data_IF_903896627983
#
_entry.id   IF_903896627983
#
_cell.length_a   1.000
_cell.length_b   1.000
_cell.length_c   1.000
_cell.angle_alpha   90.00
_cell.angle_beta   90.00
_cell.angle_gamma   90.00
#
_symmetry.space_group_name_H-M   'P 1'
#
loop_
_entity.id
_entity.type
_entity.pdbx_description
1 polymer ?
#
# COMPACT_ATOMS: atom_id res chain seq x y z
N UNK A 1 -23.75 2.67 27.78
CA UNK A 1 -22.44 2.43 28.20
C UNK A 1 -21.17 2.75 27.14
N UNK A 2 -20.11 3.67 27.92
CA UNK A 2 -19.31 4.05 27.06
C UNK A 2 -18.24 2.76 26.88
N UNK A 3 -17.86 2.64 25.34
CA UNK A 3 -17.02 1.69 24.68
C UNK A 3 -15.90 1.45 25.36
N UNK A 4 -15.71 0.72 26.30
CA UNK A 4 -14.05 0.58 26.50
C UNK A 4 -13.37 -0.15 25.32
N UNK A 5 -12.71 0.40 24.17
CA UNK A 5 -12.08 0.44 22.95
C UNK A 5 -10.42 -0.09 23.61
N UNK A 6 -10.29 -1.37 23.98
CA UNK A 6 -8.58 -1.89 24.07
C UNK A 6 -8.20 -2.43 22.84
N UNK A 7 -7.62 -1.68 22.35
CA UNK A 7 -6.92 -2.14 21.36
C UNK A 7 -6.05 -3.34 21.02
N UNK A 8 -6.28 -4.40 19.60
CA UNK A 8 -6.01 -5.43 19.68
C UNK A 8 -4.56 -5.73 20.28
N UNK A 9 -4.15 -6.63 20.52
CA UNK A 9 -2.90 -7.06 20.90
C UNK A 9 -2.15 -6.64 19.18
N UNK A 10 -0.67 -6.60 19.59
CA UNK A 10 0.19 -6.39 18.68
C UNK A 10 0.25 -7.45 17.44
N UNK A 11 0.21 -8.77 18.40
CA UNK A 11 0.64 -10.46 17.46
C UNK A 11 -1.33 -10.40 16.23
N UNK A 12 -2.13 -9.84 17.38
CA UNK A 12 -3.85 -10.37 16.86
C UNK A 12 -3.67 -9.04 15.60
N UNK A 13 -3.30 -7.96 15.70
CA UNK A 13 -3.79 -7.22 14.92
C UNK A 13 -2.56 -7.29 13.61
N UNK A 14 -1.23 -7.98 14.11
CA UNK A 14 -0.28 -8.51 13.02
C UNK A 14 -0.82 -9.84 12.09
N UNK A 15 -1.65 -10.70 12.78
CA UNK A 15 -1.98 -11.42 12.16
C UNK A 15 -3.40 -11.53 11.01
N UNK A 16 -3.82 -10.59 11.39
CA UNK A 16 -4.78 -10.13 10.19
C UNK A 16 -4.47 -9.39 9.23
N UNK A 17 -3.62 -8.36 9.33
CA UNK A 17 -2.72 -7.67 8.55
C UNK A 17 -2.04 -8.96 7.86
N UNK A 18 -1.31 -9.29 7.80
CA UNK A 18 -0.73 -10.68 6.93
C UNK A 18 -1.62 -11.55 6.55
N UNK A 19 -2.89 -11.56 7.46
CA UNK A 19 -3.58 -12.32 6.02
C UNK A 19 -5.05 -11.69 5.71
N UNK A 20 -4.57 -10.34 5.35
CA UNK A 20 -5.42 -9.69 5.32
C UNK A 20 -6.18 -10.05 3.47
N UNK A 21 -5.05 -10.14 2.80
CA UNK A 21 -5.99 -10.39 1.14
C UNK A 21 -6.34 -12.20 1.26
N UNK A 22 -5.75 -12.93 2.06
CA UNK A 22 -6.60 -14.48 2.53
C UNK A 22 -7.91 -14.00 3.10
N UNK A 23 -8.15 -13.22 3.66
CA UNK A 23 -9.74 -12.70 4.28
C UNK A 23 -10.32 -12.72 4.08
N UNK A 24 -10.00 -11.09 2.78
CA UNK A 24 -10.66 -10.53 2.17
C UNK A 24 -11.57 -11.72 1.15
N UNK A 25 -10.54 -12.28 0.77
CA UNK A 25 -11.23 -13.02 -0.41
C UNK A 25 -12.27 -14.51 0.10
N UNK A 26 -11.30 -15.22 1.29
CA UNK A 26 -11.90 -16.18 1.92
C UNK A 26 -13.18 -16.12 3.34
N UNK A 27 -13.43 -14.85 3.58
CA UNK A 27 -13.86 -14.79 4.59
C UNK A 27 -15.36 -14.81 4.46
N UNK A 28 -16.29 -15.63 5.19
CA UNK A 28 -17.70 -15.23 5.21
C UNK A 28 -18.39 -14.74 6.00
N UNK A 29 -18.54 -13.93 6.01
CA UNK A 29 -18.25 -12.32 6.67
C UNK A 29 -19.94 -12.97 7.29
N UNK A 30 -21.04 -13.04 6.75
CA UNK A 30 -22.07 -13.06 7.21
C UNK A 30 -22.82 -13.89 7.75
N UNK A 31 -21.89 -15.05 8.32
CA UNK A 31 -21.82 -16.01 9.04
C UNK A 31 -21.67 -16.13 9.94
N UNK A 32 -21.29 -14.95 10.24
CA UNK A 32 -20.07 -14.87 12.15
C UNK A 32 -20.61 -13.40 12.26
N UNK A 33 -21.31 -12.65 11.61
CA UNK A 33 -21.25 -11.24 12.05
C UNK A 33 -22.86 -11.36 12.72
N UNK A 34 -24.22 -11.78 12.83
CA UNK A 34 -24.67 -11.80 13.80
C UNK A 34 -24.08 -12.07 15.45
N UNK A 35 -22.86 -12.88 15.65
CA UNK A 35 -22.36 -12.76 17.19
C UNK A 35 -21.98 -11.80 17.17
N UNK A 36 -21.24 -10.52 16.13
CA UNK A 36 -21.17 -9.33 16.94
C UNK A 36 -21.91 -8.23 17.27
N UNK A 37 -23.32 -8.40 17.02
CA UNK A 37 -24.86 -7.90 17.48
C UNK A 37 -24.51 -8.40 18.57
N UNK A 38 -24.95 -9.78 19.17
CA UNK A 38 -25.12 -10.30 19.92
C UNK A 38 -24.74 -9.93 21.20
N UNK A 39 -23.07 -10.46 21.02
CA UNK A 39 -22.12 -9.67 22.03
C UNK A 39 -21.69 -7.89 22.00
N UNK A 40 -22.65 -7.37 21.47
CA UNK A 40 -22.66 -5.92 21.72
C UNK A 40 -21.36 -4.99 21.18
N UNK A 41 -20.66 -5.82 20.72
CA UNK A 41 -19.53 -5.74 20.19
C UNK A 41 -19.29 -4.34 18.45
N UNK A 42 -20.59 -4.60 17.69
CA UNK A 42 -21.29 -3.57 17.01
C UNK A 42 -22.27 -3.77 16.95
N UNK A 43 -23.07 -2.55 16.16
CA UNK A 43 -24.23 -2.10 16.35
C UNK A 43 -24.70 -1.94 14.74
N UNK A 44 -25.71 -1.58 14.56
CA UNK A 44 -26.81 -1.58 13.42
C UNK A 44 -25.74 -0.37 12.24
N UNK A 45 -25.72 0.55 12.83
CA UNK A 45 -25.11 1.67 12.08
C UNK A 45 -23.46 1.18 11.63
N UNK A 46 -22.61 -0.31 12.39
CA UNK A 46 -21.24 -0.87 11.98
C UNK A 46 -21.64 -2.17 10.69
N UNK A 47 -23.03 -2.23 11.06
CA UNK A 47 -22.93 -3.37 9.86
C UNK A 47 -24.04 -2.63 8.95
N UNK A 48 -24.95 -1.69 9.08
CA UNK A 48 -25.13 -0.75 7.63
C UNK A 48 -23.77 -0.15 6.75
N UNK A 49 -22.33 -0.22 7.20
CA UNK A 49 -21.07 0.29 6.83
C UNK A 49 -20.44 -0.71 5.70
N UNK A 50 -20.82 -2.04 6.62
CA UNK A 50 -20.38 -3.63 5.78
C UNK A 50 -21.54 -3.70 4.80
N UNK A 51 -23.06 -3.51 4.57
CA UNK A 51 -23.79 -3.62 3.78
C UNK A 51 -24.12 -2.74 2.27
N UNK A 52 -23.69 -1.52 2.93
CA UNK A 52 -23.15 -0.60 1.39
C UNK A 52 -22.37 -0.52 0.83
N UNK A 53 -20.94 -1.60 1.22
CA UNK A 53 -20.50 -2.11 0.23
C UNK A 53 -21.02 -3.48 -1.02
N UNK A 54 -20.61 -3.14 -2.08
CA UNK A 54 -21.37 -4.05 -3.33
C UNK A 54 -21.08 -5.52 -3.37
N UNK A 55 -19.27 -5.38 -3.20
CA UNK A 55 -18.82 -7.16 -3.37
C UNK A 55 -18.71 -7.58 -1.96
N UNK A 56 -18.46 -9.13 -1.92
CA UNK A 56 -18.35 -9.93 -1.15
C UNK A 56 -16.78 -9.39 -0.20
N UNK A 57 -16.24 -9.31 -1.23
CA UNK A 57 -14.28 -9.04 -0.69
C UNK A 57 -14.17 -7.42 -0.17
N UNK A 58 -15.37 -6.11 -0.77
CA UNK A 58 -15.61 -5.22 0.00
C UNK A 58 -16.07 -4.93 0.90
N UNK A 59 -17.13 -5.88 1.54
CA UNK A 59 -17.87 -6.31 2.44
C UNK A 59 -17.18 -6.88 3.63
N UNK A 60 -16.37 -8.00 3.15
CA UNK A 60 -15.14 -8.36 4.24
C UNK A 60 -13.77 -7.18 4.15
N UNK A 61 -13.38 -6.36 3.58
CA UNK A 61 -12.55 -5.50 3.66
C UNK A 61 -13.50 -3.80 5.34
N UNK A 62 -14.70 -4.04 5.15
CA UNK A 62 -15.07 -3.12 5.96
C UNK A 62 -15.16 -3.92 7.45
N UNK A 63 -15.31 -5.31 7.62
CA UNK A 63 -15.87 -5.90 8.34
C UNK A 63 -14.45 -5.78 9.27
N UNK A 64 -13.13 -6.47 8.43
CA UNK A 64 -11.85 -6.28 8.74
C UNK A 64 -10.95 -5.24 9.49
N UNK A 65 -12.16 -3.94 8.75
CA UNK A 65 -11.13 -2.62 8.59
C UNK A 65 -12.26 -2.24 10.76
N UNK A 66 -13.23 -2.47 10.88
CA UNK A 66 -13.99 -2.38 12.08
C UNK A 66 -13.28 -3.37 13.20
N UNK A 67 -12.90 -4.25 12.45
CA UNK A 67 -12.27 -5.51 14.06
C UNK A 67 -11.25 -5.09 14.30
N UNK A 68 -10.50 -4.40 13.60
CA UNK A 68 -9.23 -3.99 14.10
C UNK A 68 -9.46 -2.74 14.86
N UNK A 69 -10.62 -1.80 14.25
CA UNK A 69 -11.26 -0.81 15.31
C UNK A 69 -11.43 -1.07 16.54
N UNK A 70 -11.71 -2.47 16.88
CA UNK A 70 -12.85 -3.22 17.98
C UNK A 70 -12.14 -3.64 18.83
N UNK A 71 -10.62 -3.67 18.68
CA UNK A 71 -9.93 -4.57 19.91
C UNK A 71 -9.97 -5.55 20.38
N UNK A 72 -9.16 -6.16 21.53
CA UNK A 72 -9.40 -7.44 21.89
C UNK A 72 -10.10 -8.19 21.66
N UNK A 73 -11.31 -7.98 22.55
CA UNK A 73 -12.51 -8.63 22.77
C UNK A 73 -12.89 -8.58 21.47
N UNK A 74 -13.00 -7.73 20.12
CA UNK A 74 -13.77 -8.18 19.19
C UNK A 74 -12.68 -9.38 18.48
N UNK A 75 -11.84 -9.37 18.92
CA UNK A 75 -10.86 -10.23 18.02
C UNK A 75 -11.00 -11.92 18.80
N UNK A 76 -11.42 -12.03 20.22
CA UNK A 76 -11.76 -13.49 20.77
C UNK A 76 -13.18 -13.98 20.06
N UNK A 77 -13.97 -12.78 19.78
CA UNK A 77 -14.94 -12.93 19.28
C UNK A 77 -15.07 -13.48 17.66
N UNK A 78 -14.05 -13.00 17.08
CA UNK A 78 -14.14 -13.38 15.63
C UNK A 78 -13.90 -14.81 15.50
N UNK A 79 -12.72 -15.01 16.51
CA UNK A 79 -12.01 -16.49 16.34
C UNK A 79 -13.16 -17.48 16.92
N UNK A 80 -14.04 -17.27 17.92
CA UNK A 80 -14.82 -18.11 18.44
C UNK A 80 -15.97 -18.37 17.28
N UNK A 81 -16.50 -17.24 16.75
CA UNK A 81 -17.48 -17.45 16.22
C UNK A 81 -17.04 -18.07 14.55
N UNK A 82 -15.85 -18.23 14.34
CA UNK A 82 -14.96 -18.70 13.18
C UNK A 82 -15.17 -20.42 13.28
N UNK A 83 -14.74 -20.70 15.06
CA UNK A 83 -14.69 -21.81 15.21
C UNK A 83 -16.04 -22.65 15.11
N UNK A 84 -17.08 -21.66 15.41
CA UNK A 84 -18.45 -22.02 15.81
C UNK A 84 -19.07 -22.32 14.45
N UNK A 85 -18.74 -21.79 13.44
CA UNK A 85 -19.47 -22.14 11.93
C UNK A 85 -18.17 -22.72 11.17
N UNK A 86 -17.39 -23.89 11.54
CA UNK A 86 -16.87 -24.67 10.52
C UNK A 86 -16.05 -24.00 10.09
N UNK A 87 -15.45 -22.86 9.87
CA UNK A 87 -14.53 -21.78 9.18
C UNK A 87 -13.00 -22.13 10.05
N UNK A 88 -12.60 -22.97 10.45
CA UNK A 88 -11.89 -23.63 10.95
C UNK A 88 -10.58 -23.30 10.18
N UNK A 89 -10.64 -23.64 8.95
CA UNK A 89 -9.33 -23.22 7.86
C UNK A 89 -8.94 -22.15 7.84
N UNK A 90 -9.42 -20.96 8.35
CA UNK A 90 -9.63 -19.44 8.77
C UNK A 90 -8.62 -19.56 9.55
N UNK A 91 -8.99 -20.11 11.27
CA UNK A 91 -8.35 -20.01 11.79
C UNK A 91 -7.16 -20.61 12.16
N UNK A 92 -6.64 -22.20 11.49
CA UNK A 92 -5.65 -22.54 10.89
C UNK A 92 -4.62 -21.69 10.39
N UNK A 93 -5.30 -21.25 9.67
CA UNK A 93 -4.35 -20.33 8.70
C UNK A 93 -3.41 -18.66 9.41
N UNK A 94 -5.02 -18.17 10.23
CA UNK A 94 -4.21 -17.01 11.19
C UNK A 94 -3.42 -17.32 12.25
N UNK A 95 -3.52 -18.80 13.00
CA UNK A 95 -2.68 -19.63 14.01
C UNK A 95 -1.53 -19.66 13.40
N UNK A 96 -1.17 -20.70 12.33
CA UNK A 96 0.28 -20.76 11.86
C UNK A 96 0.75 -19.33 11.24
N UNK A 97 0.28 -18.42 11.37
CA UNK A 97 0.85 -16.97 11.10
C UNK A 97 2.07 -16.67 11.53
N UNK A 98 3.04 -16.88 11.39
CA UNK A 98 4.31 -16.33 12.04
C UNK A 98 3.83 -14.99 12.93
N UNK A 99 4.31 -14.89 14.05
CA UNK A 99 4.10 -13.86 14.68
C UNK A 99 5.43 -13.38 15.16
N UNK A 100 6.27 -13.97 15.72
CA UNK A 100 7.40 -13.64 15.85
C UNK A 100 7.80 -12.87 14.63
N UNK A 101 8.42 -11.71 13.94
CA UNK A 101 9.57 -12.08 13.22
C UNK A 101 10.06 -12.81 13.35
N UNK A 102 10.52 -14.28 12.64
CA UNK A 102 11.93 -14.41 12.40
C UNK A 102 12.55 -13.07 11.65
N UNK A 103 13.78 -12.27 12.14
CA UNK A 103 14.13 -11.02 12.08
C UNK A 103 14.56 -11.24 10.29
N UNK A 104 13.56 -10.47 9.43
CA UNK A 104 13.86 -10.35 8.33
C UNK A 104 14.30 -8.63 8.65
N UNK A 105 15.19 -8.36 9.13
CA UNK A 105 16.02 -7.38 9.76
C UNK A 105 14.88 -6.58 10.61
N UNK A 106 15.38 -6.44 11.83
CA UNK A 106 14.78 -5.12 12.21
C UNK A 106 14.91 -3.71 11.07
N UNK A 107 13.62 -3.26 10.48
CA UNK A 107 13.89 -2.72 9.13
C UNK A 107 15.01 -1.01 10.20
N UNK A 108 15.68 -1.26 10.36
CA UNK A 108 15.91 0.64 10.14
C UNK A 108 15.70 1.17 8.78
N UNK A 109 14.71 1.94 8.91
CA UNK A 109 14.14 2.62 8.57
C UNK A 109 14.89 3.53 7.61
N UNK A 110 14.70 2.83 6.23
CA UNK A 110 15.83 3.04 5.09
C UNK A 110 15.03 4.38 4.33
N UNK A 111 15.64 5.41 4.49
CA UNK A 111 14.66 6.52 3.54
C UNK A 111 14.83 5.73 2.07
N UNK A 112 13.64 6.40 1.43
CA UNK A 112 13.52 6.16 0.42
C UNK A 112 15.07 6.63 -0.89
N UNK A 113 15.64 6.09 -1.56
CA UNK A 113 16.85 6.30 -2.12
C UNK A 113 16.55 7.33 -3.28
N UNK A 114 17.31 8.13 -3.19
CA UNK A 114 17.69 9.24 -4.38
C UNK A 114 16.85 8.98 -5.65
N UNK A 115 17.52 7.87 -6.35
CA UNK A 115 17.30 7.11 -7.24
C UNK A 115 15.78 6.67 -7.47
N UNK A 116 15.30 6.04 -6.24
CA UNK A 116 13.56 5.89 -6.64
C UNK A 116 12.99 6.55 -6.44
N UNK A 117 12.50 7.41 -5.44
CA UNK A 117 12.12 8.53 -5.62
C UNK A 117 12.21 9.61 -7.07
N UNK A 118 13.50 9.78 -7.74
CA UNK A 118 13.45 10.50 -8.67
C UNK A 118 12.50 9.02 -9.89
N UNK A 119 12.46 8.07 -9.44
CA UNK A 119 12.01 7.15 -10.86
C UNK A 119 10.71 7.29 -10.61
N UNK A 120 9.98 7.95 -9.07
CA UNK A 120 8.09 8.07 -8.67
C UNK A 120 8.35 9.48 -9.48
N UNK A 121 8.78 10.36 -8.95
CA UNK A 121 8.68 11.53 -9.50
C UNK A 121 8.68 11.96 -10.73
N UNK A 122 9.77 11.45 -11.81
CA UNK A 122 10.11 11.62 -12.94
C UNK A 122 8.45 11.30 -14.10
N UNK A 123 7.58 10.41 -12.95
CA UNK A 123 6.60 9.63 -13.58
C UNK A 123 5.58 10.02 -13.34
N UNK A 124 5.87 11.24 -12.39
CA UNK A 124 4.49 11.32 -11.53
C UNK A 124 3.16 11.69 -11.93
N UNK A 125 2.92 12.18 -13.31
CA UNK A 125 1.75 11.95 -14.03
C UNK A 125 1.48 11.05 -14.54
N UNK A 126 2.27 10.20 -14.91
CA UNK A 126 1.90 9.24 -16.05
C UNK A 126 1.15 8.03 -14.46
N UNK A 127 2.08 7.91 -13.23
CA UNK A 127 1.51 7.18 -12.51
C UNK A 127 0.06 7.93 -11.95
N UNK A 128 0.10 8.95 -11.53
CA UNK A 128 -1.13 9.31 -11.32
C UNK A 128 -2.10 9.17 -12.09
N UNK A 129 -2.33 8.70 -13.45
CA UNK A 129 -3.66 8.46 -14.51
C UNK A 129 -3.44 7.36 -14.64
N UNK A 130 -2.42 6.44 -14.25
CA UNK A 130 -2.24 4.60 -14.72
C UNK A 130 -2.41 4.15 -13.69
N UNK A 131 -2.05 4.38 -12.34
CA UNK A 131 -1.75 3.19 -11.42
C UNK A 131 -3.24 3.11 -11.02
N UNK A 132 -3.47 2.14 -10.91
CA UNK A 132 -4.77 1.42 -10.28
C UNK A 132 -4.27 0.83 -8.73
N UNK A 133 -4.79 1.90 -8.29
CA UNK A 133 -3.77 1.44 -6.81
C UNK A 133 -4.68 0.51 -5.62
N UNK A 134 -6.01 0.49 -6.33
CA UNK A 134 -6.76 -0.25 -5.33
C UNK A 134 -6.00 -1.98 -5.66
N UNK A 135 -6.41 -2.65 -6.45
CA UNK A 135 -5.37 -3.68 -6.84
C UNK A 135 -4.20 -3.68 -5.92
N UNK A 136 -3.15 -2.86 -5.77
CA UNK A 136 -2.00 -3.18 -5.34
C UNK A 136 -1.96 -2.62 -3.47
N UNK A 137 -2.77 -2.17 -3.35
CA UNK A 137 -2.84 -1.65 -1.54
C UNK A 137 -2.80 -2.41 -0.66
N UNK A 138 -3.73 -3.62 -1.05
CA UNK A 138 -3.34 -4.71 -0.18
C UNK A 138 -2.51 -5.42 0.00
N UNK A 139 -0.99 -5.14 -0.62
CA UNK A 139 -0.18 -5.77 -0.32
C UNK A 139 0.90 -4.84 0.76
N UNK A 140 0.44 -3.02 0.99
CA UNK A 140 0.90 -2.69 1.52
C UNK A 140 0.88 -3.16 3.23
N UNK A 141 -0.63 -3.39 3.19
CA UNK A 141 -1.20 -4.08 4.52
C UNK A 141 -0.83 -5.30 4.88
N UNK A 142 -0.40 -6.45 4.14
CA UNK A 142 0.07 -7.59 4.21
C UNK A 142 1.40 -7.27 4.89
N UNK A 143 1.92 -6.59 4.37
CA UNK A 143 3.88 -6.41 4.56
C UNK A 143 3.37 -5.83 5.91
N UNK A 144 2.70 -4.66 6.49
CA UNK A 144 2.31 -4.06 7.28
C UNK A 144 3.80 -2.63 7.12
N UNK A 145 3.37 -2.42 6.17
CA UNK A 145 4.12 -1.24 5.44
C UNK A 145 3.00 0.32 5.79
N UNK A 146 1.81 0.29 5.67
CA UNK A 146 1.11 0.89 5.97
C UNK A 146 -0.06 0.63 6.87
N UNK A 147 -0.49 1.49 7.62
CA UNK A 147 -2.23 0.79 8.69
C UNK A 147 -2.94 1.21 8.28
N UNK A 148 -4.27 0.64 8.96
CA UNK A 148 -5.40 1.95 8.32
C UNK A 148 -5.63 2.97 8.18
N UNK A 149 -5.04 3.67 8.79
CA UNK A 149 -5.35 5.66 8.81
C UNK A 149 -4.86 5.88 7.11
N UNK A 150 -3.80 5.25 6.79
CA UNK A 150 -2.83 5.28 5.63
C UNK A 150 -3.80 5.41 4.70
N UNK A 151 -4.46 3.95 4.49
CA UNK A 151 -5.64 3.39 3.41
C UNK A 151 -6.87 4.63 3.77
N UNK A 152 -7.67 4.84 4.94
CA UNK A 152 -8.40 5.49 5.09
C UNK A 152 -8.01 7.01 3.57
N UNK A 153 -6.77 7.34 4.19
CA UNK A 153 -6.42 8.80 3.81
C UNK A 153 -6.09 8.76 2.29
N UNK A 154 -5.81 7.28 1.96
CA UNK A 154 -6.25 7.00 0.55
C UNK A 154 -7.77 7.75 0.19
N UNK A 155 -8.69 6.43 0.77
CA UNK A 155 -10.03 6.15 0.42
C UNK A 155 -11.08 7.83 0.42
N UNK A 156 -10.50 8.49 1.36
CA UNK A 156 -11.18 10.25 1.60
C UNK A 156 -11.11 11.07 0.56
N UNK A 157 -9.68 10.46 -0.52
CA UNK A 157 -9.94 10.91 -1.77
C UNK A 157 -11.21 10.85 -3.04
N UNK A 158 -11.62 11.82 -3.36
CA UNK A 158 -13.07 11.62 -4.06
C UNK A 158 -12.58 11.25 -5.59
N UNK A 159 -11.86 11.47 -6.17
CA UNK A 159 -11.31 10.85 -7.48
C UNK A 159 -9.98 9.68 -7.82
N UNK A 160 -10.20 8.89 -8.59
CA UNK A 160 -8.87 7.88 -8.88
C UNK A 160 -7.66 8.72 -8.30
N UNK A 161 -7.50 9.79 -9.98
CA UNK A 161 -6.43 10.55 -9.70
C UNK A 161 -5.49 11.43 -8.64
N UNK A 162 -6.78 11.74 -7.95
CA UNK A 162 -6.21 11.76 -6.21
C UNK A 162 -6.16 11.14 -5.32
N UNK A 163 -6.75 9.65 -5.72
CA UNK A 163 -6.21 8.39 -4.63
C UNK A 163 -4.94 7.98 -5.24
N UNK A 164 -4.48 7.66 -6.29
CA UNK A 164 -3.40 7.82 -6.72
C UNK A 164 -2.28 8.67 -6.63
N UNK A 165 -2.60 9.78 -6.61
CA UNK A 165 -1.41 11.37 -5.87
C UNK A 165 -1.38 11.10 -4.26
N UNK A 166 -2.73 11.01 -3.69
CA UNK A 166 -2.28 10.40 -1.99
C UNK A 166 -1.44 9.29 -1.97
N UNK A 167 -1.42 8.29 -2.36
CA UNK A 167 -1.28 7.17 -2.67
C UNK A 167 0.69 6.79 -2.83
N UNK A 168 0.58 8.00 -4.15
CA UNK A 168 2.07 8.30 -4.18
C UNK A 168 3.35 8.65 -3.54
N UNK A 169 2.33 10.01 -2.54
CA UNK A 169 3.07 10.82 -1.63
C UNK A 169 3.08 10.20 -0.48
N UNK A 170 2.68 9.17 0.03
CA UNK A 170 2.66 8.40 0.87
C UNK A 170 3.76 7.42 1.00
N UNK A 171 3.77 6.82 -0.10
CA UNK A 171 4.80 6.06 -1.15
C UNK A 171 6.34 7.17 -1.24
N UNK A 172 6.26 7.62 -1.05
CA UNK A 172 7.42 8.70 -1.07
C UNK A 172 7.75 8.97 0.48
N UNK A 173 6.99 9.52 1.62
CA UNK A 173 7.36 9.07 2.27
C UNK A 173 7.65 7.76 3.51
N UNK A 174 7.26 6.43 3.13
CA UNK A 174 7.08 5.29 3.66
C UNK A 174 8.57 4.08 3.66
N UNK A 175 9.79 4.90 2.94
CA UNK A 175 10.87 4.47 2.85
C UNK A 175 11.16 3.24 1.98
N UNK A 176 12.32 3.10 1.79
CA UNK A 176 12.69 2.11 0.30
C UNK A 176 12.16 0.91 0.66
N UNK A 177 11.58 0.04 1.85
CA UNK A 177 11.15 -1.12 2.15
C UNK A 177 9.41 -0.25 1.28
N UNK A 178 8.51 0.72 1.66
CA UNK A 178 7.61 0.48 0.60
C UNK A 178 7.38 0.25 -0.47
N UNK A 179 8.48 0.68 -1.28
CA UNK A 179 8.95 0.91 -2.59
C UNK A 179 9.15 -0.31 -3.16
N UNK A 180 10.00 -1.13 -2.46
CA UNK A 180 9.99 -2.96 -2.59
C UNK A 180 8.87 -3.26 -2.83
N UNK A 181 7.86 -3.68 -1.86
CA UNK A 181 6.74 -3.61 -1.77
C UNK A 181 5.93 -3.10 -2.93
N UNK A 182 5.84 -2.01 -3.45
CA UNK A 182 5.08 -1.25 -4.53
C UNK A 182 5.81 -1.78 -5.60
N UNK A 183 7.01 -1.97 -6.05
CA UNK A 183 7.36 -2.80 -7.37
C UNK A 183 6.93 -4.47 -7.17
N UNK A 184 7.05 -5.02 -6.27
CA UNK A 184 6.92 -6.46 -5.69
C UNK A 184 5.14 -6.46 -6.43
N UNK A 185 4.39 -5.55 -5.89
CA UNK A 185 2.90 -5.71 -6.09
C UNK A 185 2.23 -5.73 -7.56
N UNK A 186 3.15 -4.90 -8.00
CA UNK A 186 3.25 -4.11 -9.09
C UNK A 186 3.71 -5.34 -10.48
N UNK A 187 4.77 -6.17 -9.71
CA UNK A 187 5.23 -7.83 -10.83
C UNK A 187 3.44 -8.47 -10.63
N UNK A 188 3.57 -8.78 -9.06
CA UNK A 188 2.34 -9.40 -9.27
C UNK A 188 0.87 -9.30 -10.14
N UNK A 189 0.49 -7.92 -10.01
CA UNK A 189 -0.29 -7.52 -10.94
C UNK A 189 -0.34 -7.46 -12.16
N UNK A 190 0.78 -8.05 -13.03
CA UNK A 190 1.09 -7.42 -14.01
C UNK A 190 1.45 -6.90 -14.84
N UNK A 191 1.50 -5.50 -14.13
CA UNK A 191 1.40 -4.13 -14.63
C UNK A 191 2.57 -3.60 -14.60
N UNK A 192 3.01 -4.62 -16.17
CA UNK A 192 4.36 -4.62 -17.07
C UNK A 192 4.12 -2.92 -17.74
N UNK A 193 3.66 -2.66 -17.83
CA UNK A 193 3.86 -0.96 -19.08
C UNK A 193 4.34 -0.53 -17.96
N UNK A 194 3.79 -0.14 -16.53
CA UNK A 194 4.45 0.76 -15.18
C UNK A 194 5.95 0.66 -14.96
N UNK A 195 6.17 -0.82 -14.61
CA UNK A 195 7.69 -1.68 -14.49
C UNK A 195 8.50 -1.03 -15.27
N UNK A 196 7.77 -1.29 -16.85
CA UNK A 196 9.30 -0.78 -17.84
C UNK A 196 9.40 0.51 -17.53
N UNK A 197 8.36 1.70 -17.23
CA UNK A 197 8.37 2.73 -17.54
C UNK A 197 9.43 3.58 -16.59
N UNK A 198 9.13 2.86 -14.94
CA UNK A 198 9.83 3.20 -13.85
C UNK A 198 10.99 2.71 -14.54
N UNK A 199 11.55 1.70 -14.91
CA UNK A 199 13.24 0.70 -15.02
C UNK A 199 13.41 1.27 -16.03
N UNK A 200 12.84 2.28 -17.04
CA UNK A 200 13.14 2.85 -18.42
C UNK A 200 13.80 4.66 -18.03
N UNK A 201 13.15 4.99 -16.66
CA UNK A 201 13.99 5.98 -16.06
C UNK A 201 15.24 6.58 -15.81
N UNK A 202 15.49 6.98 -16.23
CA UNK A 202 17.33 7.59 -15.85
C UNK A 202 17.45 8.28 -14.39
N UNK A 203 17.90 7.89 -13.93
CA UNK A 203 18.01 8.27 -12.37
C UNK A 203 19.56 9.01 -12.77
N UNK A 204 20.13 10.07 -11.74
CA UNK A 204 21.36 10.73 -11.51
C UNK A 204 22.69 9.92 -11.19
N UNK A 205 21.98 8.45 -10.82
CA UNK A 205 23.06 7.36 -10.19
C UNK A 205 23.23 6.71 -11.38
N UNK A 206 22.64 6.70 -12.24
CA UNK A 206 22.86 5.83 -13.44
C UNK A 206 23.72 6.16 -14.90
N UNK A 207 24.03 7.69 -14.29
CA UNK A 207 24.79 8.52 -14.94
C UNK A 207 26.76 8.74 -14.28
N UNK A 208 26.68 8.70 -13.44
CA UNK A 208 27.57 8.72 -12.88
C UNK A 208 28.85 6.96 -12.84
N UNK A 209 27.58 5.70 -12.76
CA UNK A 209 28.22 4.60 -12.95
C UNK A 209 28.92 4.54 -14.98
N UNK A 210 28.17 5.57 -15.80
CA UNK A 210 28.88 5.31 -17.06
C UNK A 210 29.50 6.16 -17.25
N UNK A 211 29.83 7.22 -15.60
CA UNK A 211 31.73 8.08 -16.25
C UNK A 211 32.55 7.18 -15.48
N UNK A 212 32.74 6.31 -15.03
CA UNK A 212 33.82 5.50 -15.03
C UNK A 212 34.40 4.66 -15.77
N UNK A 213 34.49 5.08 -16.94
CA UNK A 213 35.53 4.17 -17.93
C UNK A 213 36.46 4.97 -18.57
N UNK A 214 37.44 4.77 -18.62
CA UNK A 214 39.03 5.19 -18.85
C UNK A 214 38.82 5.84 -19.76
N UNK A 215 39.19 7.22 -19.82
CA UNK A 215 39.52 7.95 -21.76
C UNK A 215 39.75 7.49 -22.69
N UNK A 216 38.96 7.02 -23.80
CA UNK A 216 39.32 7.06 -25.22
C UNK A 216 38.36 7.22 -25.99
N UNK A 217 38.83 8.42 -26.89
CA UNK A 217 37.98 9.23 -27.10
C UNK A 217 37.13 8.32 -28.86
N UNK A 218 35.69 8.58 -29.10
CA UNK A 218 35.27 8.77 -30.66
C UNK A 218 34.18 9.43 -30.51
N UNK A 219 34.24 10.42 -30.92
CA UNK A 219 33.08 11.30 -31.46
C UNK A 219 31.87 10.43 -31.93
N UNK A 220 30.66 9.95 -31.22
CA UNK A 220 29.23 9.63 -32.31
C UNK A 220 28.32 10.15 -31.70
N UNK A 221 27.95 11.56 -32.09
CA UNK A 221 26.80 12.07 -32.30
C UNK A 221 25.87 10.69 -32.59
N UNK A 222 25.10 9.91 -31.89
CA UNK A 222 23.82 9.26 -32.23
C UNK A 222 22.80 10.37 -31.42
N UNK A 223 22.29 11.43 -32.10
CA UNK A 223 20.57 11.81 -32.18
C UNK A 223 19.87 11.24 -31.90
N UNK A 224 19.50 10.69 -31.28
CA UNK A 224 18.14 9.56 -30.48
C UNK A 224 17.27 10.76 -30.46
N UNK A 225 16.32 11.30 -31.65
CA UNK A 225 15.36 11.85 -31.73
C UNK A 225 13.84 10.85 -31.20
N UNK A 226 14.11 10.36 -30.28
CA UNK A 226 12.37 9.46 -29.72
C UNK A 226 12.15 9.45 -28.23
N UNK A 227 11.88 10.43 -28.15
CA UNK A 227 11.82 10.93 -26.26
C UNK A 227 10.99 12.24 -26.34
N UNK A 228 10.36 12.94 -26.70
CA UNK A 228 9.73 14.19 -26.54
C UNK A 228 8.23 13.82 -26.63
N UNK A 229 7.47 12.93 -26.87
CA UNK A 229 5.74 12.87 -26.70
C UNK A 229 5.58 12.12 -25.61
N UNK A 230 5.43 11.76 -24.22
CA UNK A 230 4.84 11.46 -23.36
C UNK A 230 5.30 12.30 -21.71
N UNK A 231 6.18 12.94 -21.69
CA UNK A 231 6.84 14.20 -20.37
C UNK A 231 6.24 14.92 -20.19
N UNK A 232 4.75 15.39 -20.72
CA UNK A 232 3.97 16.35 -20.49
C UNK A 232 3.78 16.47 -18.92
N UNK A 233 4.47 16.32 -17.81
CA UNK A 233 3.69 16.68 -16.36
C UNK A 233 3.07 18.07 -16.50
N UNK A 234 2.23 18.31 -16.47
CA UNK A 234 1.09 19.56 -16.21
C UNK A 234 2.64 20.49 -14.82
N UNK A 235 2.25 21.88 -15.69
CA UNK A 235 2.69 22.64 -14.71
C UNK A 235 2.71 22.90 -12.97
N UNK A 236 0.85 22.60 -12.90
CA UNK A 236 0.20 23.02 -12.00
C UNK A 236 0.87 21.26 -11.56
N UNK A 237 1.14 20.21 -11.60
CA UNK A 237 1.32 18.97 -11.16
C UNK A 237 3.41 19.23 -10.74
N UNK A 238 4.21 19.58 -11.49
CA UNK A 238 5.04 19.96 -11.23
C UNK A 238 5.48 20.86 -10.13
N UNK A 239 5.01 22.07 -9.98
CA UNK A 239 4.60 23.04 -9.02
C UNK A 239 3.90 22.32 -7.64
N UNK A 240 3.01 21.38 -7.54
CA UNK A 240 2.76 20.11 -6.87
C UNK A 240 3.92 20.02 -6.16
N UNK A 241 4.58 18.72 -7.12
CA UNK A 241 5.42 17.56 -6.61
C UNK A 241 6.78 18.65 -6.08
N UNK A 242 6.92 19.57 -7.09
CA UNK A 242 8.13 20.61 -6.12
C UNK A 242 8.01 21.21 -5.05
N UNK A 243 6.59 21.06 -3.97
CA UNK A 243 6.60 22.07 -3.25
C UNK A 243 6.69 20.57 -1.96
N UNK A 244 6.17 19.32 -2.81
CA UNK A 244 5.93 18.38 -1.55
C UNK A 244 7.24 17.70 -1.37
N UNK A 245 7.94 17.62 -2.25
CA UNK A 245 9.66 16.91 -2.38
C UNK A 245 10.59 17.88 -1.84
N UNK A 246 10.41 19.37 -1.98
CA UNK A 246 11.34 20.31 -1.27
C UNK A 246 11.18 19.57 0.30
N UNK A 247 9.78 19.80 0.94
CA UNK A 247 10.04 19.07 2.25
C UNK A 247 10.37 17.84 2.49
N UNK A 248 10.77 17.35 1.61
CA UNK A 248 10.86 15.60 2.30
C UNK A 248 12.35 16.19 2.41
N UNK A 249 13.14 17.41 1.54
CA UNK A 249 14.44 17.01 1.96
C UNK A 249 15.33 16.31 0.77
N UNK A 250 14.48 15.95 -0.26
CA UNK A 250 14.74 14.97 -1.79
C UNK A 250 15.01 16.59 -2.53
N UNK A 251 16.51 16.35 -3.01
CA UNK A 251 17.21 17.23 -3.80
C UNK A 251 16.69 17.19 -5.65
N UNK A 252 15.17 17.28 -5.70
CA UNK A 252 14.55 17.05 -7.00
C UNK A 252 15.07 18.07 -7.97
N UNK A 253 16.15 19.22 -7.99
CA UNK A 253 15.68 19.85 -9.23
C UNK A 253 17.57 20.11 -9.46
N UNK A 254 18.74 19.09 -8.64
CA UNK A 254 19.57 19.04 -9.72
C UNK A 254 20.23 18.09 -11.07
N UNK A 255 19.63 19.19 -12.02
CA UNK A 255 19.51 18.78 -13.74
C UNK A 255 20.51 19.93 -14.10
#
# INVERSE_FOLDING_TARGET
MPRIIHPLTNEDDHRIKRNWRFLKTNLVQHEIRDIFLVEAIWDLRDFEKIDAERTPEEKNEMFLKLLLQSGTRAYKVFIAALQENNLTHIVEQLQQTPITEAPRETSEFHPLTDADAQRIIHNWTFLKENLVQHEIRDFFINENVWDQGDIEEIDAEKTPKKKNERFLKLLLQSGQRAYEVFVAALREKCSTHIIKKLQNTRTTTDSTKRAAAPYGSTKFETKSEEHEQFNSTSEKDKYEISNFVVKLGVDVFRC
#
